data_IF_129210408545
#
_entry.id   IF_129210408545
#
_cell.length_a   1.000
_cell.length_b   1.000
_cell.length_c   1.000
_cell.angle_alpha   90.00
_cell.angle_beta   90.00
_cell.angle_gamma   90.00
#
_symmetry.space_group_name_H-M   'P 1'
#
loop_
_entity.id
_entity.type
_entity.pdbx_description
1 polymer ?
#
# COMPACT_ATOMS: atom_id res chain seq x y z
N UNK A 1 -10.76 21.41 -9.85
CA UNK A 1 -10.14 20.79 -8.49
C UNK A 1 -10.30 19.51 -8.00
N UNK A 2 -11.83 19.16 -8.29
CA UNK A 2 -12.54 17.78 -7.91
C UNK A 2 -11.80 16.34 -8.13
N UNK A 3 -11.16 16.55 -9.48
CA UNK A 3 -10.68 15.35 -9.93
C UNK A 3 -9.86 14.62 -9.06
N UNK A 4 -8.69 15.76 -8.62
CA UNK A 4 -7.06 15.34 -7.97
C UNK A 4 -7.82 15.76 -6.50
N UNK A 5 -8.57 15.55 -5.72
CA UNK A 5 -9.35 15.43 -4.34
C UNK A 5 -9.48 14.45 -4.41
N UNK A 6 -10.83 14.23 -5.10
CA UNK A 6 -11.53 12.65 -5.45
C UNK A 6 -10.45 12.02 -5.84
N UNK A 7 -9.63 11.98 -6.65
CA UNK A 7 -8.10 10.70 -6.13
C UNK A 7 -7.59 10.43 -5.06
N UNK A 8 -7.03 12.39 -4.31
CA UNK A 8 -6.39 11.61 -3.41
C UNK A 8 -7.32 10.96 -2.48
N UNK A 9 -8.72 10.95 -2.43
CA UNK A 9 -9.57 11.12 -1.26
C UNK A 9 -9.61 9.20 -1.48
N UNK A 10 -9.56 8.78 -2.17
CA UNK A 10 -10.02 7.26 -3.13
C UNK A 10 -8.74 6.51 -2.60
N UNK A 11 -7.88 6.72 -3.15
CA UNK A 11 -6.29 6.23 -2.64
C UNK A 11 -5.62 6.37 -1.13
N UNK A 12 -6.55 7.35 0.13
CA UNK A 12 -5.94 7.44 0.43
C UNK A 12 -7.03 6.65 1.25
N UNK A 13 -8.64 6.26 1.26
CA UNK A 13 -9.22 5.11 1.66
C UNK A 13 -8.85 3.66 1.62
N UNK A 14 -8.37 3.86 0.17
CA UNK A 14 -7.34 2.20 -0.13
C UNK A 14 -6.42 1.92 0.80
N UNK A 15 -5.49 3.17 1.66
CA UNK A 15 -4.07 2.69 2.07
C UNK A 15 -4.61 2.48 3.65
N UNK A 16 -5.58 2.99 4.20
CA UNK A 16 -6.20 2.77 5.30
C UNK A 16 -6.85 1.18 5.60
N UNK A 17 -7.63 0.76 4.33
CA UNK A 17 -7.84 -0.70 4.50
C UNK A 17 -6.56 -1.71 4.26
N UNK A 18 -5.82 -1.13 3.32
CA UNK A 18 -4.69 -1.75 3.13
C UNK A 18 -3.52 -1.93 4.64
N UNK A 19 -3.80 -0.83 5.17
CA UNK A 19 -3.06 -0.82 6.31
C UNK A 19 -4.18 -1.76 7.42
N UNK A 20 -5.18 -1.51 7.65
CA UNK A 20 -5.82 -2.83 8.13
C UNK A 20 -5.72 -4.22 8.47
N UNK A 21 -5.48 -4.03 7.05
CA UNK A 21 -5.51 -5.48 6.35
C UNK A 21 -3.86 -6.45 6.66
N UNK A 22 -2.72 -5.17 6.70
CA UNK A 22 -1.17 -5.82 6.80
C UNK A 22 -1.68 -6.09 8.39
N UNK A 23 -2.05 -4.82 9.51
CA UNK A 23 -1.92 -5.32 10.78
C UNK A 23 -3.05 -6.94 11.05
N UNK A 24 -4.18 -6.83 10.25
CA UNK A 24 -4.62 -8.13 10.38
C UNK A 24 -3.63 -9.43 10.01
N UNK A 25 -3.16 -9.56 8.97
CA UNK A 25 -1.86 -10.40 8.60
C UNK A 25 -0.94 -10.35 9.66
N UNK A 26 -0.22 -9.35 10.30
CA UNK A 26 0.73 -9.67 11.28
C UNK A 26 -0.10 -10.04 12.83
N UNK A 27 -1.04 -9.62 13.13
CA UNK A 27 -1.79 -10.77 14.26
C UNK A 27 -1.94 -11.86 13.95
N UNK A 28 -2.38 -12.36 12.74
CA UNK A 28 -2.52 -13.68 12.63
C UNK A 28 -1.32 -14.16 12.35
N UNK A 29 -0.03 -13.72 12.28
CA UNK A 29 1.62 -14.15 12.25
C UNK A 29 1.71 -14.46 13.22
N UNK A 30 1.34 -13.90 14.52
CA UNK A 30 2.11 -13.88 15.71
C UNK A 30 1.26 -15.98 16.24
N UNK A 31 0.44 -15.87 15.89
CA UNK A 31 -0.13 -17.10 16.09
C UNK A 31 0.34 -18.37 15.10
N UNK A 32 1.21 -17.99 14.10
CA UNK A 32 1.96 -19.02 13.25
C UNK A 32 3.33 -19.37 14.12
N UNK A 33 3.56 -20.80 13.50
CA UNK A 33 4.68 -21.66 13.86
C UNK A 33 6.26 -20.39 13.50
N UNK A 34 7.02 -20.87 14.09
CA UNK A 34 8.64 -19.72 13.69
C UNK A 34 8.64 -19.95 12.56
N UNK A 35 9.31 -21.21 11.64
CA UNK A 35 9.75 -21.21 10.51
C UNK A 35 8.76 -20.17 9.29
N UNK A 36 7.32 -20.42 9.40
CA UNK A 36 6.32 -19.55 8.50
C UNK A 36 6.74 -17.94 9.41
N UNK A 37 6.35 -17.47 10.45
CA UNK A 37 6.90 -16.03 11.45
C UNK A 37 8.09 -15.47 10.24
N UNK A 38 8.63 -15.96 9.69
CA UNK A 38 9.97 -15.22 9.31
C UNK A 38 9.86 -15.18 7.77
N UNK A 39 9.42 -15.97 7.35
CA UNK A 39 8.84 -15.79 5.65
C UNK A 39 7.96 -14.46 5.65
N UNK A 40 6.73 -14.74 6.75
CA UNK A 40 5.79 -13.99 6.89
C UNK A 40 6.02 -12.55 7.20
N UNK A 41 7.32 -12.54 7.94
CA UNK A 41 7.56 -11.38 8.52
C UNK A 41 8.42 -10.48 7.45
N UNK A 42 9.19 -11.14 6.39
CA UNK A 42 9.69 -10.16 5.38
C UNK A 42 8.71 -10.00 4.29
N UNK A 43 7.74 -11.00 3.46
CA UNK A 43 6.60 -10.19 3.08
C UNK A 43 5.70 -9.02 3.57
N UNK A 44 5.38 -9.23 4.55
CA UNK A 44 4.61 -8.04 5.91
C UNK A 44 5.43 -6.82 6.02
N UNK A 45 6.97 -6.96 6.08
CA UNK A 45 7.81 -5.76 6.06
C UNK A 45 7.51 -5.47 4.68
N UNK A 46 7.93 -5.72 3.69
CA UNK A 46 7.86 -5.52 2.27
C UNK A 46 6.31 -5.08 1.82
N UNK A 47 5.51 -5.58 2.31
CA UNK A 47 4.28 -4.59 2.57
C UNK A 47 3.92 -3.20 3.02
N UNK A 48 4.56 -3.02 3.97
CA UNK A 48 4.44 -1.76 4.72
C UNK A 48 5.52 -0.96 3.94
N UNK A 49 6.27 -1.43 3.75
CA UNK A 49 7.39 -0.21 2.90
C UNK A 49 6.49 0.09 1.83
N UNK A 50 6.10 -0.37 0.89
CA UNK A 50 4.77 -0.43 -0.28
C UNK A 50 4.35 0.93 0.17
N UNK A 51 3.59 0.25 0.94
CA UNK A 51 2.50 1.09 1.71
C UNK A 51 2.85 2.39 1.93
N UNK A 52 3.91 2.80 2.58
CA UNK A 52 4.45 3.77 2.92
C UNK A 52 4.72 4.67 1.53
N UNK A 53 5.63 4.13 0.69
CA UNK A 53 5.98 4.72 -0.46
C UNK A 53 4.90 5.35 -0.81
N UNK A 54 3.68 4.46 -0.93
CA UNK A 54 2.27 4.87 -1.73
C UNK A 54 2.07 5.89 -1.34
N UNK A 55 1.60 6.17 0.42
CA UNK A 55 1.72 7.11 0.94
C UNK A 55 2.14 8.72 0.63
N UNK A 56 3.52 8.47 0.68
CA UNK A 56 4.38 9.68 -0.05
C UNK A 56 3.86 10.19 -0.82
N UNK A 57 3.73 9.12 -2.30
CA UNK A 57 3.40 9.49 -3.31
C UNK A 57 2.07 10.27 -3.32
N UNK A 58 1.36 10.19 -2.53
CA UNK A 58 -0.25 10.75 -2.48
C UNK A 58 0.43 11.97 -1.96
N UNK A 59 1.05 12.35 -1.22
CA UNK A 59 1.23 13.73 -0.24
C UNK A 59 2.02 14.10 -1.69
N UNK A 60 2.90 14.43 -2.14
CA UNK A 60 3.79 14.64 -3.06
C UNK A 60 2.57 14.96 -4.27
N UNK A 61 1.66 14.23 -4.86
CA UNK A 61 0.80 14.28 -5.78
C UNK A 61 -0.29 15.89 -5.58
N UNK A 62 -0.43 16.07 -4.08
CA UNK A 62 -0.84 16.66 -3.24
C UNK A 62 -0.02 18.26 -3.22
N UNK A 63 1.31 18.42 -3.15
CA UNK A 63 1.73 19.35 -3.30
C UNK A 63 2.36 19.14 -4.84
N UNK A 64 1.59 19.08 -5.84
CA UNK A 64 1.90 18.72 -7.50
C UNK A 64 0.98 19.98 -7.76
N UNK A 65 1.51 20.59 -9.11
CA UNK A 65 0.58 21.30 -10.13
C UNK A 65 0.93 21.20 -11.35
N UNK A 66 -0.21 21.45 -12.22
CA UNK A 66 0.12 21.26 -13.78
C UNK A 66 0.37 20.26 -14.22
N UNK A 67 1.57 19.79 -15.24
CA UNK A 67 2.21 18.92 -15.79
C UNK A 67 2.79 17.89 -14.34
N UNK A 68 3.66 18.07 -13.55
CA UNK A 68 4.10 17.75 -12.76
C UNK A 68 2.84 16.86 -12.32
N UNK A 69 2.00 17.11 -12.23
CA UNK A 69 0.70 15.98 -11.17
C UNK A 69 1.02 14.87 -12.12
N UNK A 70 0.68 15.10 -13.60
CA UNK A 70 0.44 13.71 -14.46
C UNK A 70 1.66 12.56 -14.10
N UNK A 71 2.94 13.49 -14.05
CA UNK A 71 4.13 12.59 -13.88
C UNK A 71 4.16 11.61 -12.36
N UNK A 72 3.75 12.59 -11.47
CA UNK A 72 3.99 12.13 -10.11
C UNK A 72 2.46 11.12 -10.08
N UNK A 73 1.17 11.48 -11.04
CA UNK A 73 -0.06 10.53 -10.31
C UNK A 73 1.16 9.16 -11.38
N UNK A 74 1.24 9.10 -12.29
CA UNK A 74 2.02 8.24 -13.22
C UNK A 74 2.59 7.02 -12.12
N UNK A 75 3.18 7.97 -11.46
CA UNK A 75 4.63 6.91 -10.80
C UNK A 75 3.72 6.40 -9.61
N UNK A 76 2.40 7.42 -8.79
CA UNK A 76 1.72 6.66 -7.50
C UNK A 76 0.95 5.16 -7.92
N UNK A 77 0.51 5.51 -9.05
CA UNK A 77 -0.30 4.68 -9.70
C UNK A 77 0.14 3.03 -9.67
N UNK A 78 2.13 2.87 -10.29
CA UNK A 78 2.68 1.97 -10.40
C UNK A 78 3.20 1.46 -8.95
N UNK A 79 3.37 2.13 -8.05
CA UNK A 79 3.39 1.99 -6.35
C UNK A 79 1.92 1.11 -6.23
N UNK A 80 1.10 1.84 -6.50
CA UNK A 80 -0.10 1.33 -6.27
C UNK A 80 -0.52 -0.23 -6.81
N UNK A 81 -0.15 -0.62 -7.86
CA UNK A 81 -0.41 -1.38 -8.40
C UNK A 81 0.32 -2.90 -7.94
N UNK A 82 1.54 -2.49 -7.39
CA UNK A 82 2.76 -3.22 -7.40
C UNK A 82 2.05 -3.69 -5.61
N UNK A 83 1.65 -2.64 -4.94
CA UNK A 83 1.10 -2.55 -3.12
C UNK A 83 0.31 -3.95 -3.61
N UNK A 84 -1.10 -3.25 -4.13
CA UNK A 84 -2.17 -4.11 -4.79
C UNK A 84 -1.73 -5.76 -5.09
N UNK A 85 -1.02 -5.84 -5.75
CA UNK A 85 -0.70 -7.07 -6.08
C UNK A 85 -0.03 -8.21 -5.19
N UNK A 86 1.25 -7.19 -4.16
CA UNK A 86 1.34 -7.66 -3.05
C UNK A 86 0.78 -8.32 -1.90
N UNK A 87 -0.35 -7.31 -2.10
CA UNK A 87 -1.57 -7.58 -1.35
C UNK A 87 -2.18 -8.80 -1.22
N UNK A 88 -2.37 -9.05 -2.55
CA UNK A 88 -2.99 -10.11 -3.22
C UNK A 88 -2.45 -11.72 -2.77
N UNK A 89 -0.71 -11.20 -2.87
CA UNK A 89 -0.45 -12.84 -2.69
C UNK A 89 -0.10 -12.63 -1.59
N UNK A 90 -0.25 -11.60 -0.13
CA UNK A 90 0.34 -12.12 0.92
C UNK A 90 -1.07 -12.68 1.24
N UNK A 91 -2.43 -11.96 1.09
CA UNK A 91 -3.86 -12.64 1.09
C UNK A 91 -3.43 -14.28 0.72
N UNK A 92 -3.43 -14.65 -0.62
CA UNK A 92 -3.30 -16.15 -1.22
C UNK A 92 -2.53 -17.00 0.47
N UNK A 93 -1.22 -16.43 0.74
CA UNK A 93 -0.38 -17.36 1.27
C UNK A 93 -0.99 -17.31 2.91
N UNK A 94 -1.73 -16.47 3.03
CA UNK A 94 -2.78 -16.49 4.56
C UNK A 94 -3.72 -16.94 4.64
N UNK A 95 -4.24 -17.51 3.64
CA UNK A 95 -5.58 -18.66 3.85
C UNK A 95 -5.13 -19.72 3.86
#
# INVERSE_FOLDING_TARGET
MEIKDAYKQKKTAQLKEWGAQINLLEAKMENMGADLKVERAKQLKELRAKQHAASEKIIELGKAGGEAWEQVKSTADKVWDELKSGMADAHSKFK
#
